data_IF_455798854175
#
_entry.id   IF_455798854175
#
_cell.length_a   1.000
_cell.length_b   1.000
_cell.length_c   1.000
_cell.angle_alpha   90.00
_cell.angle_beta   90.00
_cell.angle_gamma   90.00
#
_symmetry.space_group_name_H-M   'P 1'
#
loop_
_entity.id
_entity.type
_entity.pdbx_description
1 polymer ?
#
# COMPACT_ATOMS: atom_id res chain seq x y z
N UNK A 1 13.06 39.61 42.96
CA UNK A 1 12.86 38.78 41.34
C UNK A 1 13.64 37.39 41.16
N UNK A 2 12.78 36.54 41.82
CA UNK A 2 13.48 35.08 41.65
C UNK A 2 13.38 34.43 40.10
N UNK A 3 13.58 34.24 39.31
CA UNK A 3 13.44 33.86 37.79
C UNK A 3 13.94 32.18 37.87
N UNK A 4 12.80 31.22 37.66
CA UNK A 4 12.91 30.06 37.52
C UNK A 4 12.91 29.87 36.09
N UNK A 5 14.14 29.36 36.07
CA UNK A 5 14.27 28.85 34.58
C UNK A 5 13.95 27.24 34.46
N UNK A 6 13.10 27.19 33.82
CA UNK A 6 12.00 25.84 33.39
C UNK A 6 12.92 25.07 32.52
N UNK A 7 13.41 24.02 32.83
CA UNK A 7 14.35 23.46 32.00
C UNK A 7 13.04 22.25 31.17
N UNK A 8 13.00 22.67 29.79
CA UNK A 8 11.90 21.56 28.75
C UNK A 8 13.03 20.62 28.62
N UNK A 9 12.65 19.32 28.98
CA UNK A 9 12.59 18.42 28.46
C UNK A 9 12.25 17.71 27.22
N UNK A 10 12.67 18.39 25.78
CA UNK A 10 12.07 17.41 24.70
C UNK A 10 12.40 15.67 24.37
N UNK A 11 11.80 15.47 24.78
CA UNK A 11 12.29 13.57 24.63
C UNK A 11 12.14 13.47 22.85
N UNK A 12 13.15 13.74 22.77
CA UNK A 12 12.86 13.03 21.10
C UNK A 12 12.77 11.47 21.33
N UNK A 13 11.90 10.95 20.91
CA UNK A 13 11.31 10.05 20.33
C UNK A 13 12.16 9.73 18.78
N UNK A 14 12.80 9.24 18.52
CA UNK A 14 13.44 8.40 17.89
C UNK A 14 12.36 7.72 17.11
N UNK A 15 11.69 7.40 16.33
CA UNK A 15 11.12 6.60 15.48
C UNK A 15 11.86 5.67 14.26
N UNK A 16 12.04 4.36 14.99
CA UNK A 16 12.74 3.74 14.05
C UNK A 16 11.83 3.52 12.96
N UNK A 17 12.31 4.16 11.43
CA UNK A 17 11.55 3.93 10.65
C UNK A 17 12.21 2.29 10.06
N UNK A 18 10.95 1.92 9.20
CA UNK A 18 11.13 0.63 8.86
C UNK A 18 11.97 0.53 7.49
N UNK A 19 13.07 -0.28 7.60
CA UNK A 19 14.45 -0.60 6.26
C UNK A 19 13.61 -1.63 5.35
N UNK A 20 12.46 -1.88 4.60
CA UNK A 20 12.59 -2.70 3.61
C UNK A 20 13.65 -2.65 2.51
N UNK A 21 13.50 -3.96 2.29
CA UNK A 21 14.84 -4.15 1.03
C UNK A 21 13.78 -3.75 -0.23
N UNK A 22 14.51 -3.37 -0.82
CA UNK A 22 13.73 -2.78 -2.34
C UNK A 22 14.51 -3.07 -3.68
N UNK A 23 13.64 -3.66 -5.07
CA UNK A 23 14.42 -3.73 -6.05
C UNK A 23 14.34 -2.53 -6.96
N UNK A 24 15.16 -2.55 -7.99
CA UNK A 24 14.54 -1.13 -8.78
C UNK A 24 14.43 -1.73 -10.41
N UNK A 25 13.84 -1.84 -10.66
CA UNK A 25 13.88 -2.42 -12.21
C UNK A 25 13.37 -1.21 -13.70
N UNK A 26 14.46 -1.36 -14.16
CA UNK A 26 14.49 -0.40 -15.70
C UNK A 26 13.82 -0.57 -16.49
N UNK A 27 12.67 0.20 -17.15
CA UNK A 27 11.22 -0.25 -17.93
C UNK A 27 11.16 0.73 -18.97
N UNK A 28 10.54 0.69 -20.06
CA UNK A 28 10.42 1.87 -21.10
C UNK A 28 9.47 2.50 -20.92
N UNK A 29 8.64 2.94 -19.12
CA UNK A 29 7.55 3.85 -19.21
C UNK A 29 8.21 3.94 -17.94
N UNK A 30 9.67 4.22 -17.50
CA UNK A 30 10.09 4.37 -16.94
C UNK A 30 10.62 3.74 -15.11
N UNK A 31 11.22 3.52 -14.26
CA UNK A 31 11.95 3.16 -13.29
C UNK A 31 10.54 2.51 -12.26
N UNK A 32 10.63 0.86 -12.32
CA UNK A 32 9.71 0.63 -11.39
C UNK A 32 10.62 -0.09 -9.98
N UNK A 33 10.08 0.38 -9.08
CA UNK A 33 10.81 0.08 -7.14
C UNK A 33 9.80 -0.20 -6.90
N UNK A 34 10.49 -1.92 -6.44
CA UNK A 34 9.52 -2.39 -5.62
C UNK A 34 10.24 -2.67 -4.18
N UNK A 35 9.22 -2.47 -3.39
CA UNK A 35 9.58 -2.51 -1.86
C UNK A 35 8.84 -3.39 -1.32
N UNK A 36 9.39 -4.82 -0.11
CA UNK A 36 9.38 -5.64 0.15
C UNK A 36 8.77 -5.61 1.60
N UNK A 37 7.50 -5.35 1.54
CA UNK A 37 7.04 -5.33 3.03
C UNK A 37 7.15 -6.84 4.06
N UNK A 38 6.90 -7.75 3.20
CA UNK A 38 6.75 -9.44 4.06
C UNK A 38 5.62 -10.29 3.31
N UNK A 39 5.58 -11.52 3.39
CA UNK A 39 4.89 -12.36 2.46
C UNK A 39 4.61 -12.00 0.76
N UNK A 40 3.45 -11.89 0.86
CA UNK A 40 2.89 -11.69 -0.58
C UNK A 40 2.41 -9.81 -0.31
N UNK A 41 2.81 -9.01 0.23
CA UNK A 41 2.81 -7.77 0.78
C UNK A 41 3.98 -6.70 -0.50
N UNK A 42 3.63 -5.63 -1.23
CA UNK A 42 4.51 -5.35 -1.98
C UNK A 42 4.31 -3.77 -1.93
N UNK A 43 5.05 -2.96 -1.84
CA UNK A 43 4.98 -1.64 -2.54
C UNK A 43 5.20 -1.21 -3.61
N UNK A 44 4.64 -0.68 -4.68
CA UNK A 44 5.19 -0.42 -5.70
C UNK A 44 5.53 1.50 -6.12
N UNK A 45 6.24 1.51 -6.26
CA UNK A 45 6.71 2.90 -7.20
C UNK A 45 6.60 2.88 -8.60
N UNK A 46 5.44 3.41 -9.35
CA UNK A 46 5.75 3.05 -10.65
C UNK A 46 4.95 4.28 -11.38
N UNK A 47 5.59 5.07 -12.30
CA UNK A 47 5.24 5.63 -13.35
C UNK A 47 4.06 7.16 -12.44
N UNK A 48 5.17 7.32 -11.21
CA UNK A 48 4.45 8.43 -10.77
C UNK A 48 3.38 7.75 -9.62
N UNK A 49 3.12 6.96 -9.21
CA UNK A 49 1.92 5.85 -8.34
C UNK A 49 2.53 5.47 -7.49
N UNK A 50 1.49 5.68 -6.05
CA UNK A 50 2.27 4.24 -4.78
C UNK A 50 0.80 3.39 -5.37
N UNK A 51 1.48 2.29 -5.50
CA UNK A 51 0.55 1.57 -5.56
C UNK A 51 1.04 0.10 -4.48
N UNK A 52 -0.52 -0.43 -3.64
CA UNK A 52 -0.05 -1.13 -3.16
C UNK A 52 -0.60 -2.64 -3.06
N UNK A 53 0.06 -3.61 -3.18
CA UNK A 53 -0.32 -5.11 -3.71
C UNK A 53 -0.70 -5.91 -1.88
N UNK A 54 -1.83 -6.55 -2.03
CA UNK A 54 -2.18 -7.25 -0.66
C UNK A 54 -2.05 -6.79 0.47
N UNK A 55 -2.02 -5.41 0.98
CA UNK A 55 -1.65 -4.71 2.05
C UNK A 55 -1.96 -5.41 3.46
N UNK A 56 -1.22 -5.89 4.16
CA UNK A 56 -1.57 -6.16 5.63
C UNK A 56 -0.69 -5.64 6.88
N UNK A 57 -1.18 -5.43 8.19
CA UNK A 57 -0.96 -4.57 8.69
C UNK A 57 -0.19 -5.31 10.04
N UNK A 58 -0.21 -6.48 9.85
CA UNK A 58 1.20 -7.51 10.30
C UNK A 58 2.65 -7.51 10.05
N UNK A 59 2.90 -7.03 8.73
CA UNK A 59 3.74 -6.58 8.21
C UNK A 59 4.73 -5.36 8.15
N UNK A 60 3.58 -4.03 8.18
CA UNK A 60 4.15 -2.97 8.45
C UNK A 60 3.32 -2.26 9.35
N UNK A 61 3.46 -0.88 9.39
CA UNK A 61 2.47 0.27 10.31
C UNK A 61 2.34 1.16 8.97
N UNK A 62 1.18 0.73 8.25
CA UNK A 62 0.35 1.37 7.16
C UNK A 62 0.23 3.09 7.27
N UNK A 63 0.24 3.42 8.81
CA UNK A 63 0.31 4.39 9.20
C UNK A 63 1.41 5.27 8.50
N UNK A 64 2.84 4.98 8.22
CA UNK A 64 3.79 5.43 8.14
C UNK A 64 3.98 5.78 6.66
N UNK A 65 3.30 4.42 6.20
CA UNK A 65 3.80 4.15 4.54
C UNK A 65 2.37 5.29 3.75
N UNK A 66 2.77 5.64 2.45
CA UNK A 66 2.32 6.39 1.40
C UNK A 66 0.94 6.50 1.11
N UNK A 67 0.23 6.98 1.19
CA UNK A 67 -1.65 7.15 0.69
C UNK A 67 -1.48 5.92 -0.77
N UNK A 68 -2.19 5.43 -0.63
CA UNK A 68 -2.25 4.61 -2.47
C UNK A 68 -3.03 5.38 -3.33
N UNK A 69 -2.28 5.37 -4.16
CA UNK A 69 -3.06 5.82 -5.60
C UNK A 69 -3.90 4.35 -6.33
N UNK A 70 -3.15 3.07 -6.50
CA UNK A 70 -3.86 2.17 -6.46
C UNK A 70 -3.77 0.71 -5.32
N UNK A 71 -4.66 0.32 -4.97
CA UNK A 71 -4.85 -1.25 -4.17
C UNK A 71 -5.30 -2.33 -4.81
N UNK A 72 -4.38 -3.28 -4.96
CA UNK A 72 -4.65 -4.58 -5.38
C UNK A 72 -5.08 -5.54 -4.68
N UNK A 73 -6.06 -6.40 -4.47
CA UNK A 73 -6.50 -7.69 -3.59
C UNK A 73 -6.27 -8.87 -4.17
N UNK A 74 -4.99 -9.49 -4.23
CA UNK A 74 -5.57 -10.86 -4.89
C UNK A 74 -6.22 -11.87 -4.66
N UNK A 75 -6.36 -12.23 -3.23
CA UNK A 75 -7.59 -12.82 -3.16
C UNK A 75 -8.32 -12.64 -1.87
N UNK A 76 -9.14 -13.41 -0.87
CA UNK A 76 -9.34 -13.09 0.26
C UNK A 76 -8.95 -13.35 1.58
N UNK A 77 -7.79 -14.30 1.33
CA UNK A 77 -7.42 -14.92 2.95
C UNK A 77 -6.63 -13.73 3.55
N UNK A 78 -6.59 -14.14 4.95
CA UNK A 78 -6.39 -12.96 6.07
C UNK A 78 -4.82 -12.44 5.81
N UNK A 79 -3.54 -13.11 5.46
CA UNK A 79 -2.61 -12.82 4.57
C UNK A 79 -2.55 -12.04 3.32
N UNK A 80 -3.40 -11.37 2.55
CA UNK A 80 -3.40 -10.76 1.87
C UNK A 80 -4.78 -9.63 1.84
N UNK A 81 -6.02 -10.27 2.32
CA UNK A 81 -6.52 -8.72 2.82
C UNK A 81 -7.03 -8.61 4.52
N UNK A 82 -6.56 -7.17 4.20
CA UNK A 82 -6.74 -6.13 5.54
C UNK A 82 -7.22 -5.46 5.26
N UNK A 83 -8.47 -5.50 5.68
CA UNK A 83 -9.85 -3.86 5.75
C UNK A 83 -8.92 -3.28 6.46
N UNK A 84 -8.17 -2.70 8.09
CA UNK A 84 -8.07 -2.12 8.37
C UNK A 84 -6.54 -1.04 7.61
N UNK A 85 -5.74 -1.54 7.13
CA UNK A 85 -4.47 -1.64 6.27
C UNK A 85 -5.14 -0.78 5.37
N UNK A 86 -6.21 -1.70 3.82
CA UNK A 86 -6.63 -0.85 2.93
C UNK A 86 -7.26 0.53 3.37
N UNK A 87 -8.14 0.62 4.58
CA UNK A 87 -8.76 1.95 5.05
C UNK A 87 -7.57 2.95 5.73
N UNK A 88 -6.66 2.44 6.29
CA UNK A 88 -5.70 3.57 6.38
C UNK A 88 -4.73 3.97 5.46
N UNK A 89 -4.83 3.57 4.55
CA UNK A 89 -4.19 4.14 3.01
C UNK A 89 -5.03 4.34 1.77
N UNK A 90 -6.08 4.22 2.14
CA UNK A 90 -6.74 4.72 1.20
C UNK A 90 -7.23 6.44 1.27
N UNK A 91 -7.15 6.71 0.14
CA UNK A 91 -7.68 7.92 0.01
C UNK A 91 -9.13 8.09 -1.19
N UNK A 92 -9.57 9.28 -1.29
CA UNK A 92 -11.13 9.47 -2.26
C UNK A 92 -10.86 9.15 -3.68
N UNK A 93 -9.38 9.43 -4.09
CA UNK A 93 -9.22 9.08 -5.31
C UNK A 93 -8.50 7.51 -5.52
N UNK A 94 -8.12 7.19 -4.57
CA UNK A 94 -7.99 5.63 -4.90
C UNK A 94 -8.40 4.51 -5.55
N UNK A 95 -7.85 3.57 -5.88
CA UNK A 95 -8.98 2.21 -6.85
C UNK A 95 -7.83 1.37 -6.40
N UNK A 96 -9.29 0.89 -6.07
CA UNK A 96 -9.27 -0.37 -5.25
C UNK A 96 -9.70 -1.61 -6.56
N UNK A 97 -9.00 -2.64 -6.63
CA UNK A 97 -9.03 -3.46 -8.30
C UNK A 97 -8.89 -4.81 -6.51
N UNK A 98 -9.65 -5.95 -7.11
CA UNK A 98 -9.83 -7.07 -6.28
C UNK A 98 -10.69 -8.37 -6.84
N UNK A 99 -10.57 -9.39 -6.61
CA UNK A 99 -11.36 -10.25 -6.90
C UNK A 99 -13.03 -9.96 -6.60
N UNK A 100 -13.96 -11.18 -6.83
CA UNK A 100 -15.49 -11.09 -6.27
C UNK A 100 -15.24 -11.34 -4.67
N UNK A 101 -14.29 -12.65 -4.92
CA UNK A 101 -14.49 -12.67 -3.24
C UNK A 101 -14.22 -11.61 -2.53
N UNK A 102 -13.33 -11.29 -2.80
CA UNK A 102 -12.52 -10.09 -2.15
C UNK A 102 -13.64 -8.86 -1.49
N UNK A 103 -14.55 -8.32 -2.85
CA UNK A 103 -15.71 -7.50 -2.52
C UNK A 103 -17.03 -7.87 -1.72
N UNK A 104 -16.81 -9.33 -1.45
CA UNK A 104 -17.84 -9.28 -0.26
C UNK A 104 -17.43 -9.32 1.14
N UNK A 105 -16.24 -8.86 1.34
CA UNK A 105 -16.09 -8.25 2.35
C UNK A 105 -15.28 -6.81 2.33
N UNK A 106 -14.93 -6.15 1.13
CA UNK A 106 -14.69 -4.78 1.48
C UNK A 106 -15.42 -3.98 -0.06
N UNK A 107 -15.87 -3.05 0.50
CA UNK A 107 -16.89 -2.43 -0.85
C UNK A 107 -16.20 -1.21 -1.49
N UNK A 108 -16.31 -1.11 -2.59
CA UNK A 108 -15.84 0.16 -3.16
C UNK A 108 -14.64 -0.06 -4.26
N UNK A 109 -14.49 -0.62 -4.95
CA UNK A 109 -13.54 -1.50 -6.08
C UNK A 109 -13.84 -2.02 -7.68
N UNK A 110 -13.01 -1.97 -8.28
CA UNK A 110 -12.94 -2.36 -9.75
C UNK A 110 -12.74 -3.80 -9.18
N UNK A 111 -13.65 -5.03 -9.66
CA UNK A 111 -13.83 -6.04 -9.55
C UNK A 111 -13.02 -6.68 -11.17
N UNK A 112 -12.45 -7.69 -10.71
CA UNK A 112 -11.42 -8.34 -12.03
C UNK A 112 -11.72 -10.01 -12.04
N UNK A 113 -12.29 -10.85 -12.67
CA UNK A 113 -12.06 -12.22 -12.79
C UNK A 113 -10.83 -12.73 -13.11
N UNK A 114 -10.96 -13.94 -13.42
CA UNK A 114 -9.56 -14.80 -14.38
C UNK A 114 -9.99 -14.75 -15.96
N UNK A 115 -9.18 -13.78 -16.61
CA UNK A 115 -9.21 -13.61 -17.86
C UNK A 115 -9.07 -12.16 -18.15
N UNK A 116 -9.61 -11.17 -17.48
CA UNK A 116 -10.10 -9.76 -17.76
C UNK A 116 -8.76 -9.05 -17.88
N UNK A 117 -9.32 -8.21 -18.52
CA UNK A 117 -8.41 -7.18 -18.82
C UNK A 117 -8.82 -5.76 -18.89
N UNK A 118 -8.08 -4.92 -17.89
CA UNK A 118 -8.83 -3.46 -17.56
C UNK A 118 -7.45 -2.11 -17.74
N UNK A 119 -7.46 -1.50 -18.11
CA UNK A 119 -6.59 -0.28 -17.41
C UNK A 119 -7.00 0.52 -16.66
N UNK A 120 -6.54 0.08 -15.42
CA UNK A 120 -6.43 0.70 -13.89
C UNK A 120 -5.54 2.22 -13.97
N UNK A 121 -5.46 3.77 -13.72
CA UNK A 121 -4.34 4.22 -13.16
C UNK A 121 -3.73 4.99 -14.49
N UNK A 122 -3.97 4.35 -15.80
CA UNK A 122 -3.29 4.09 -16.87
C UNK A 122 -1.80 3.30 -16.86
N UNK A 123 -2.87 1.71 -16.17
CA UNK A 123 -1.93 0.71 -16.28
C UNK A 123 -2.79 -0.66 -16.88
N UNK A 124 -2.48 -1.13 -17.95
CA UNK A 124 -3.00 -2.06 -18.20
C UNK A 124 -2.93 -3.92 -17.55
N UNK A 125 -3.88 -4.02 -16.50
CA UNK A 125 -3.84 -4.67 -15.96
C UNK A 125 -4.45 -6.33 -16.36
N UNK A 126 -3.75 -7.51 -16.12
CA UNK A 126 -4.55 -8.62 -16.57
C UNK A 126 -4.88 -9.76 -15.46
N UNK A 127 -5.99 -10.14 -14.95
CA UNK A 127 -5.84 -11.13 -14.11
C UNK A 127 -5.75 -12.25 -14.63
N UNK A 128 -5.34 -13.45 -14.12
CA UNK A 128 -4.94 -14.38 -14.14
C UNK A 128 -4.68 -15.42 -13.24
N UNK A 129 -5.20 -16.69 -13.67
CA UNK A 129 -5.78 -17.89 -12.71
C UNK A 129 -4.40 -17.96 -11.65
#
# INVERSE_FOLDING_TARGET
MSVVMSVFFCSFSAFAQENFESDLIKTASGDLKITFIGHGTLLFDFSGKVIHIDPVGQYADYSKLPKADIIFITHEHSDHLDIKAIETIRKDATILVMTEACAAKVKGGIVLKNGDRETVGGLEINAVP
#
